data_IF_186507045968
#
_entry.id   IF_186507045968
#
_cell.length_a   1.000
_cell.length_b   1.000
_cell.length_c   1.000
_cell.angle_alpha   90.00
_cell.angle_beta   90.00
_cell.angle_gamma   90.00
#
_symmetry.space_group_name_H-M   'P 1'
#
loop_
_entity.id
_entity.type
_entity.pdbx_description
1 polymer ?
#
# COMPACT_ATOMS: atom_id res chain seq x y z
N UNK A 1 -7.68 -2.15 5.00
CA UNK A 1 -8.86 -2.92 5.74
C UNK A 1 -10.28 -2.14 5.62
N UNK A 2 -11.06 -2.91 4.72
CA UNK A 2 -12.40 -2.60 4.55
C UNK A 2 -13.20 -2.42 5.85
N UNK A 3 -12.98 -3.08 7.15
CA UNK A 3 -13.56 -2.65 8.09
C UNK A 3 -15.04 -4.00 7.93
N UNK A 4 -15.06 -4.70 6.88
CA UNK A 4 -16.26 -5.38 6.33
C UNK A 4 -16.49 -6.61 7.52
N UNK A 5 -17.85 -6.74 8.37
CA UNK A 5 -18.38 -7.71 9.13
C UNK A 5 -18.30 -8.91 9.05
N UNK A 6 -19.13 -9.78 7.93
CA UNK A 6 -18.91 -10.38 7.47
C UNK A 6 -17.94 -11.19 6.66
N UNK A 7 -16.88 -10.39 5.78
CA UNK A 7 -16.17 -10.17 5.27
C UNK A 7 -14.89 -9.34 5.10
N UNK A 8 -13.26 -9.29 5.57
CA UNK A 8 -12.90 -8.52 6.13
C UNK A 8 -11.54 -8.81 4.32
N UNK A 9 -11.56 -7.58 3.81
CA UNK A 9 -10.65 -7.57 2.76
C UNK A 9 -9.35 -6.36 2.82
N UNK A 10 -7.94 -6.92 3.05
CA UNK A 10 -6.91 -6.40 3.54
C UNK A 10 -6.09 -6.12 2.25
N UNK A 11 -5.94 -5.15 1.85
CA UNK A 11 -4.97 -5.05 0.42
C UNK A 11 -3.90 -4.86 0.66
N UNK A 12 -2.63 -5.54 0.49
CA UNK A 12 -1.44 -5.95 0.72
C UNK A 12 -0.98 -5.19 -0.64
N UNK A 13 -0.08 -3.87 -0.06
CA UNK A 13 0.78 -3.18 -0.74
C UNK A 13 2.55 -3.70 -0.46
N UNK A 14 3.12 -3.31 -1.23
CA UNK A 14 4.66 -3.26 -1.03
C UNK A 14 5.31 -2.15 -2.03
N UNK A 15 6.23 -1.64 -1.39
CA UNK A 15 6.61 -0.37 -2.12
C UNK A 15 7.79 -0.75 -3.66
N UNK A 16 8.21 -1.47 -3.45
CA UNK A 16 8.99 -2.28 -4.40
C UNK A 16 8.27 -3.50 -5.52
N UNK A 17 6.62 -3.26 -5.65
CA UNK A 17 5.98 -4.00 -6.42
C UNK A 17 5.78 -3.90 -7.80
N UNK A 18 6.27 -3.33 -8.41
CA UNK A 18 6.29 -3.30 -10.11
C UNK A 18 6.96 -4.35 -11.22
N UNK A 19 5.69 -4.06 -12.20
CA UNK A 19 6.19 -5.03 -13.00
C UNK A 19 6.78 -4.15 -14.07
N UNK A 20 7.45 -4.71 -15.03
CA UNK A 20 8.28 -4.62 -16.19
C UNK A 20 9.98 -4.68 -16.34
N UNK A 21 10.62 -4.43 -16.71
CA UNK A 21 12.16 -4.11 -16.50
C UNK A 21 12.53 -3.16 -17.64
N UNK A 22 14.23 -2.89 -16.91
CA UNK A 22 14.98 -1.92 -17.86
C UNK A 22 14.94 -2.47 -19.68
N UNK A 23 15.15 -1.45 -20.24
CA UNK A 23 15.17 -1.34 -21.33
C UNK A 23 15.52 -0.42 -22.27
N UNK A 24 16.37 -0.56 -23.44
CA UNK A 24 16.58 0.34 -24.25
C UNK A 24 16.33 0.97 -25.26
N UNK A 25 15.71 2.03 -24.74
CA UNK A 25 14.68 2.76 -25.60
C UNK A 25 15.48 4.00 -25.95
N UNK A 26 17.09 4.33 -26.48
CA UNK A 26 17.21 5.20 -26.47
C UNK A 26 16.94 5.33 -27.94
N UNK A 27 16.94 6.40 -28.88
CA UNK A 27 16.62 6.73 -29.91
C UNK A 27 17.67 7.68 -30.23
N UNK A 28 18.92 7.18 -31.11
CA UNK A 28 20.36 7.49 -31.69
C UNK A 28 20.05 8.13 -32.75
N UNK A 29 18.73 8.37 -33.85
CA UNK A 29 18.44 8.86 -35.16
C UNK A 29 17.49 10.40 -34.92
N UNK A 30 17.05 10.21 -32.82
CA UNK A 30 16.40 11.66 -33.18
C UNK A 30 16.43 13.28 -33.26
N UNK A 31 18.20 13.02 -32.69
CA UNK A 31 19.06 14.01 -32.78
C UNK A 31 19.15 14.82 -34.14
N UNK A 32 19.16 13.69 -35.50
CA UNK A 32 19.28 14.44 -36.63
C UNK A 32 18.12 15.12 -36.63
N UNK A 33 16.87 15.14 -36.33
CA UNK A 33 15.65 16.26 -36.52
C UNK A 33 15.98 17.28 -35.76
N UNK A 34 16.38 17.59 -34.76
CA UNK A 34 16.87 18.87 -34.01
C UNK A 34 16.63 19.98 -34.79
N UNK A 35 17.89 20.09 -35.71
CA UNK A 35 17.90 20.78 -36.34
C UNK A 35 16.69 21.80 -37.39
N UNK A 36 16.41 20.45 -38.25
CA UNK A 36 15.12 21.03 -38.80
C UNK A 36 13.84 21.34 -38.01
N UNK A 37 13.74 20.87 -36.47
CA UNK A 37 12.51 21.30 -35.69
C UNK A 37 13.09 22.67 -35.31
N UNK A 38 14.11 23.16 -35.16
CA UNK A 38 14.42 24.07 -34.60
C UNK A 38 14.27 26.08 -35.32
N UNK A 39 14.67 25.27 -36.96
CA UNK A 39 14.19 26.12 -38.14
C UNK A 39 13.19 26.17 -38.27
N UNK A 40 11.98 25.09 -38.26
CA UNK A 40 10.70 25.59 -38.31
C UNK A 40 10.16 26.39 -37.47
N UNK A 41 10.71 26.45 -35.97
CA UNK A 41 10.05 27.24 -35.03
C UNK A 41 10.39 28.54 -35.12
N UNK A 42 11.69 28.61 -35.58
CA UNK A 42 12.06 29.99 -36.22
C UNK A 42 11.21 30.98 -37.46
N UNK A 43 10.99 29.73 -38.34
CA UNK A 43 10.11 30.50 -39.11
C UNK A 43 8.43 30.56 -38.85
N UNK A 44 8.09 30.54 -37.35
CA UNK A 44 6.88 30.64 -37.48
C UNK A 44 5.64 29.03 -38.00
N UNK A 45 6.47 28.08 -38.58
CA UNK A 45 5.72 26.59 -39.11
C UNK A 45 5.96 25.70 -37.96
N UNK A 46 4.72 25.72 -36.97
CA UNK A 46 4.74 25.87 -35.61
C UNK A 46 4.20 23.86 -35.61
N UNK A 47 3.30 24.30 -36.75
CA UNK A 47 2.57 22.41 -36.97
C UNK A 47 3.20 21.72 -37.60
N UNK A 48 4.41 22.08 -38.00
CA UNK A 48 5.25 21.46 -39.50
C UNK A 48 6.31 20.58 -37.95
N UNK A 49 6.76 21.39 -37.34
CA UNK A 49 7.58 21.48 -36.39
C UNK A 49 7.46 20.70 -35.54
N UNK A 50 5.93 20.40 -34.90
CA UNK A 50 5.21 19.71 -34.14
C UNK A 50 4.90 18.11 -34.80
N UNK A 51 4.80 17.63 -35.60
CA UNK A 51 4.41 16.80 -37.20
C UNK A 51 5.77 16.03 -36.83
N UNK A 52 6.91 16.88 -37.44
CA UNK A 52 8.04 16.07 -37.59
C UNK A 52 9.05 15.74 -35.92
N UNK A 53 8.78 16.47 -34.84
CA UNK A 53 8.42 15.92 -33.67
C UNK A 53 8.21 14.97 -33.04
N UNK A 54 6.79 14.90 -33.40
CA UNK A 54 6.05 13.52 -33.04
C UNK A 54 6.33 12.29 -33.77
N UNK A 55 7.30 12.44 -34.95
CA UNK A 55 7.43 11.13 -36.19
C UNK A 55 9.45 10.83 -35.63
N UNK A 56 9.74 11.81 -35.43
CA UNK A 56 11.33 11.42 -35.11
C UNK A 56 12.08 11.64 -33.66
N UNK A 57 11.27 12.65 -33.20
CA UNK A 57 12.50 13.22 -31.53
C UNK A 57 10.97 12.64 -30.42
N UNK A 58 10.98 11.13 -30.47
CA UNK A 58 10.95 10.36 -29.55
C UNK A 58 11.66 8.90 -29.54
N UNK A 59 11.35 8.27 -28.34
CA UNK A 59 12.04 7.29 -28.13
C UNK A 59 11.85 6.06 -29.22
N UNK A 60 12.59 4.98 -29.11
CA UNK A 60 12.85 4.28 -30.01
C UNK A 60 11.58 2.90 -28.74
N UNK A 61 11.02 1.64 -30.16
CA UNK A 61 10.30 1.00 -29.95
C UNK A 61 8.66 1.25 -29.68
N UNK A 62 7.75 0.18 -29.84
CA UNK A 62 6.35 0.01 -29.45
C UNK A 62 5.69 1.13 -28.51
N UNK A 63 4.82 1.72 -28.83
CA UNK A 63 4.49 2.63 -27.77
C UNK A 63 4.70 4.07 -27.66
N UNK A 64 5.97 4.49 -28.58
CA UNK A 64 6.86 6.06 -28.83
C UNK A 64 6.09 6.94 -29.47
N UNK A 65 6.15 8.21 -29.17
CA UNK A 65 5.38 9.04 -30.09
C UNK A 65 3.18 9.09 -30.26
N UNK A 66 3.38 10.30 -30.18
CA UNK A 66 1.64 10.61 -30.75
C UNK A 66 0.51 9.61 -29.78
N UNK A 67 0.93 9.18 -28.24
CA UNK A 67 0.25 8.49 -27.82
C UNK A 67 0.08 6.52 -27.91
N UNK A 68 1.09 6.27 -28.43
CA UNK A 68 0.92 4.84 -29.04
C UNK A 68 1.23 3.72 -27.58
N UNK A 69 1.69 4.78 -26.36
CA UNK A 69 2.03 3.80 -25.30
C UNK A 69 0.75 3.77 -24.65
N UNK A 70 -0.12 3.55 -25.61
CA UNK A 70 -2.12 3.08 -24.48
C UNK A 70 -2.04 1.80 -23.98
N UNK A 71 -1.42 1.23 -25.10
CA UNK A 71 -2.01 -0.32 -25.31
C UNK A 71 -0.55 -1.46 -24.65
N UNK A 72 0.93 -0.53 -24.69
CA UNK A 72 2.19 -1.16 -24.85
C UNK A 72 2.23 -1.43 -23.61
N UNK A 73 3.17 -2.95 -23.00
CA UNK A 73 2.97 -3.35 -21.66
C UNK A 73 4.57 -2.60 -20.59
N UNK A 74 4.33 -1.47 -20.59
CA UNK A 74 4.78 -0.93 -19.45
C UNK A 74 4.58 -1.22 -18.36
N UNK A 75 6.04 -1.18 -17.50
CA UNK A 75 5.99 -1.42 -15.92
C UNK A 75 4.91 -0.25 -15.50
N UNK A 76 4.44 -1.46 -14.34
CA UNK A 76 3.26 -0.26 -13.61
C UNK A 76 3.37 -0.64 -11.70
N UNK A 77 3.04 0.18 -11.40
CA UNK A 77 3.33 -0.25 -9.88
C UNK A 77 1.69 -0.90 -9.43
N UNK A 78 1.89 -2.15 -8.63
CA UNK A 78 0.80 -3.05 -8.74
C UNK A 78 0.31 -2.94 -6.96
N UNK A 79 -0.78 -3.37 -6.82
CA UNK A 79 -1.05 -4.37 -5.68
C UNK A 79 -0.14 -5.80 -5.55
N UNK A 80 0.38 -6.03 -4.40
CA UNK A 80 0.53 -7.35 -4.06
C UNK A 80 -0.23 -8.76 -3.92
N UNK A 81 -1.34 -8.75 -2.99
CA UNK A 81 -2.49 -8.87 -3.63
C UNK A 81 -3.74 -8.57 -1.97
N UNK A 82 -4.37 -9.11 -1.99
CA UNK A 82 -5.76 -9.36 -1.01
C UNK A 82 -5.43 -10.01 0.03
N UNK A 83 -5.50 -10.18 1.47
CA UNK A 83 -5.88 -10.77 2.08
C UNK A 83 -6.83 -11.25 2.80
N UNK A 84 -8.06 -12.38 2.59
CA UNK A 84 -9.59 -11.76 2.79
C UNK A 84 -9.61 -12.94 4.02
N UNK A 85 -10.21 -12.52 4.66
CA UNK A 85 -10.82 -12.96 5.82
C UNK A 85 -12.43 -13.39 6.24
N UNK A 86 -12.82 -14.45 6.03
CA UNK A 86 -14.30 -14.84 5.96
C UNK A 86 -14.67 -15.13 7.30
N UNK A 87 -15.49 -14.63 8.18
CA UNK A 87 -16.06 -14.84 9.53
C UNK A 87 -17.20 -15.58 9.48
N UNK A 88 -17.45 -16.37 10.16
CA UNK A 88 -18.94 -17.56 10.72
C UNK A 88 -19.12 -17.94 11.84
N UNK A 89 -20.45 -16.90 11.91
CA UNK A 89 -20.68 -16.37 13.08
C UNK A 89 -21.94 -17.72 14.10
N UNK A 90 -21.64 -18.69 13.49
CA UNK A 90 -22.50 -20.20 13.89
C UNK A 90 -23.65 -19.49 14.04
N UNK A 91 -24.58 -18.95 13.03
CA UNK A 91 -26.17 -18.76 13.57
C UNK A 91 -26.31 -18.01 14.47
N UNK A 92 -25.56 -17.09 14.83
CA UNK A 92 -26.15 -15.57 16.05
C UNK A 92 -26.94 -14.73 15.14
N UNK A 93 -27.63 -14.02 15.33
CA UNK A 93 -28.19 -12.82 15.05
C UNK A 93 -27.87 -12.27 13.89
N UNK A 94 -28.14 -12.20 12.28
CA UNK A 94 -27.56 -11.21 11.77
C UNK A 94 -27.63 -9.72 12.07
N UNK A 95 -27.80 -9.24 12.90
CA UNK A 95 -28.28 -7.86 13.34
C UNK A 95 -27.09 -7.66 14.12
N UNK A 96 -26.27 -6.40 13.72
CA UNK A 96 -25.19 -5.53 13.67
C UNK A 96 -25.55 -4.60 14.79
N UNK A 97 -24.88 -4.08 16.18
CA UNK A 97 -24.82 -2.99 16.67
C UNK A 97 -23.94 -2.20 17.08
N UNK A 98 -23.82 -0.88 16.97
CA UNK A 98 -23.23 0.02 17.17
C UNK A 98 -21.62 -0.28 16.49
N UNK A 99 -21.68 -0.71 15.54
CA UNK A 99 -20.23 -0.50 14.26
C UNK A 99 -19.60 0.84 14.32
N UNK A 100 -18.67 1.19 14.51
CA UNK A 100 -17.53 1.67 13.83
C UNK A 100 -16.02 1.49 13.73
N UNK A 101 -15.76 1.95 12.71
CA UNK A 101 -14.75 2.07 11.99
C UNK A 101 -14.07 3.22 12.32
N UNK A 102 -12.69 3.43 12.39
CA UNK A 102 -11.42 4.46 13.21
C UNK A 102 -10.34 3.91 12.14
N UNK A 103 -10.05 5.31 11.77
CA UNK A 103 -8.38 5.38 11.92
C UNK A 103 -7.51 6.30 12.65
N UNK A 104 -7.19 6.14 13.54
CA UNK A 104 -6.72 6.95 14.53
C UNK A 104 -5.47 6.93 14.07
N UNK A 105 -5.20 8.64 13.70
CA UNK A 105 -3.89 9.17 13.35
C UNK A 105 -2.47 9.42 14.16
N UNK A 106 -2.47 9.24 15.81
CA UNK A 106 -1.86 9.32 16.90
C UNK A 106 -1.60 7.88 17.08
N UNK A 107 -1.50 6.93 16.92
CA UNK A 107 -1.16 5.62 16.84
C UNK A 107 -0.97 5.10 15.56
N UNK A 108 -1.69 5.82 14.37
CA UNK A 108 -1.68 4.43 12.90
C UNK A 108 -2.31 3.59 12.93
N UNK A 109 -3.42 2.85 13.88
CA UNK A 109 -3.77 1.82 13.90
C UNK A 109 -5.19 2.35 13.69
N UNK A 110 -6.00 1.65 12.17
CA UNK A 110 -7.25 1.43 11.93
C UNK A 110 -7.80 0.30 13.19
N UNK A 111 -8.79 0.38 13.59
CA UNK A 111 -9.96 -0.36 14.15
C UNK A 111 -11.54 -0.87 13.52
N UNK A 112 -12.13 -1.62 13.64
CA UNK A 112 -13.33 -1.95 13.40
C UNK A 112 -13.70 -2.77 14.77
N UNK A 113 -14.90 -2.11 15.17
CA UNK A 113 -15.93 -2.53 16.53
C UNK A 113 -16.86 -3.01 16.21
N UNK A 114 -17.84 -3.73 16.44
CA UNK A 114 -19.25 -4.03 16.16
C UNK A 114 -19.59 -5.32 17.26
N UNK A 115 -21.12 -5.43 17.32
CA UNK A 115 -21.72 -6.39 18.35
C UNK A 115 -22.48 -6.84 17.62
N UNK A 116 -22.29 -8.04 17.55
CA UNK A 116 -23.72 -9.10 16.57
C UNK A 116 -24.05 -10.72 17.91
N UNK A 117 -25.62 -10.20 17.88
CA UNK A 117 -25.79 -10.81 19.11
C UNK A 117 -25.56 -9.88 20.54
N UNK A 118 -24.76 -11.59 21.47
CA UNK A 118 -24.55 -10.40 22.61
C UNK A 118 -22.94 -10.99 22.53
N UNK A 119 -22.42 -10.77 21.29
CA UNK A 119 -20.86 -10.86 21.13
C UNK A 119 -20.47 -9.82 20.60
N UNK A 120 -19.48 -8.92 21.40
CA UNK A 120 -18.74 -8.04 20.94
C UNK A 120 -17.45 -8.10 20.21
N UNK A 121 -17.06 -7.90 18.86
CA UNK A 121 -16.01 -8.17 18.23
C UNK A 121 -15.46 -6.73 17.86
N UNK A 122 -13.64 -7.01 18.16
CA UNK A 122 -13.08 -6.02 17.79
C UNK A 122 -11.67 -6.47 16.90
N UNK A 123 -11.43 -5.47 16.38
CA UNK A 123 -10.24 -5.77 15.46
C UNK A 123 -9.02 -4.68 15.37
N UNK A 124 -7.94 -4.91 15.59
CA UNK A 124 -6.80 -3.93 15.18
C UNK A 124 -5.90 -4.36 13.79
N UNK A 125 -5.48 -3.06 13.08
CA UNK A 125 -4.74 -3.27 11.91
C UNK A 125 -3.57 -2.61 12.21
N UNK A 126 -2.85 -2.75 11.95
CA UNK A 126 -1.50 -1.61 11.52
C UNK A 126 -0.36 -2.36 11.07
N UNK A 127 0.81 -1.50 10.83
CA UNK A 127 1.84 -1.60 10.01
C UNK A 127 2.98 -1.53 11.07
N UNK A 128 3.86 -2.22 11.05
CA UNK A 128 4.37 -1.83 12.15
C UNK A 128 6.27 -1.71 11.88
N UNK A 129 6.88 -0.46 11.18
CA UNK A 129 8.61 -0.03 10.74
C UNK A 129 9.04 -1.16 11.67
N UNK A 130 8.50 -1.25 13.50
CA UNK A 130 9.71 -1.75 14.43
C UNK A 130 9.71 -3.18 13.81
N UNK A 131 9.05 -3.98 13.22
CA UNK A 131 9.00 -5.33 12.77
C UNK A 131 9.14 -5.74 11.69
N UNK A 132 8.49 -4.62 10.58
CA UNK A 132 8.97 -5.02 8.95
C UNK A 132 7.81 -5.86 8.78
N UNK A 133 6.49 -5.54 9.44
CA UNK A 133 5.56 -6.68 9.30
C UNK A 133 3.68 -5.53 9.38
N UNK A 134 2.66 -6.34 8.67
CA UNK A 134 1.31 -5.83 9.03
C UNK A 134 0.98 -6.96 10.51
N UNK A 135 0.25 -6.63 11.11
CA UNK A 135 -0.42 -7.25 12.43
C UNK A 135 -1.89 -6.73 12.75
N UNK A 136 -2.57 -8.10 12.28
CA UNK A 136 -4.33 -8.12 12.41
C UNK A 136 -4.16 -8.52 13.78
N UNK A 137 -5.12 -8.04 14.64
CA UNK A 137 -5.84 -8.74 16.10
C UNK A 137 -7.13 -8.62 16.27
N UNK A 138 -7.22 -9.75 16.32
CA UNK A 138 -8.96 -10.35 16.55
C UNK A 138 -9.30 -10.53 17.84
N UNK A 139 -10.12 -10.17 18.59
CA UNK A 139 -10.45 -10.10 19.95
C UNK A 139 -12.39 -10.21 19.52
N UNK A 140 -12.79 -11.68 20.64
CA UNK A 140 -14.49 -11.16 21.03
C UNK A 140 -14.73 -11.19 22.47
N UNK A 141 -16.01 -10.62 23.33
CA UNK A 141 -15.81 -10.54 24.32
C UNK A 141 -16.57 -12.03 24.92
N UNK A 142 -16.60 -12.80 23.96
CA UNK A 142 -17.17 -14.21 24.74
C UNK A 142 -16.11 -14.86 24.26
N UNK A 143 -15.97 -16.00 25.03
CA UNK A 143 -14.76 -17.12 24.78
C UNK A 143 -15.39 -18.26 23.78
N UNK A 144 -14.09 -18.41 23.00
CA UNK A 144 -14.65 -19.46 21.81
C UNK A 144 -15.11 -18.76 20.65
N UNK A 145 -15.39 -17.52 20.46
CA UNK A 145 -16.70 -16.65 19.72
C UNK A 145 -15.86 -16.68 18.10
N UNK A 146 -14.53 -16.51 18.35
CA UNK A 146 -14.03 -16.44 17.01
C UNK A 146 -13.89 -17.60 15.96
N UNK A 147 -14.69 -17.29 14.80
CA UNK A 147 -14.56 -18.66 13.98
C UNK A 147 -14.29 -17.83 12.59
N UNK A 148 -12.98 -18.26 11.63
CA UNK A 148 -13.12 -17.79 10.59
C UNK A 148 -12.44 -18.44 9.55
N UNK A 149 -12.05 -18.36 8.56
CA UNK A 149 -11.23 -18.46 7.55
C UNK A 149 -9.95 -17.46 6.75
N UNK A 150 -9.01 -17.80 6.70
CA UNK A 150 -8.10 -16.55 5.94
C UNK A 150 -7.39 -17.40 4.85
N UNK A 151 -7.73 -16.23 3.78
CA UNK A 151 -7.10 -17.18 1.91
C UNK A 151 -6.47 -15.74 1.47
N UNK A 152 -5.46 -15.68 0.66
CA UNK A 152 -4.75 -14.62 -0.29
C UNK A 152 -5.36 -14.78 -1.72
N UNK A 153 -5.36 -14.03 -2.42
CA UNK A 153 -5.80 -13.98 -3.63
C UNK A 153 -5.41 -12.30 -4.81
N UNK A 154 -5.09 -12.96 -6.17
CA UNK A 154 -4.76 -11.57 -6.50
C UNK A 154 -5.17 -11.44 -8.59
N UNK A 155 -5.20 -10.81 -9.12
CA UNK A 155 -5.83 -11.31 -10.42
C UNK A 155 -5.40 -11.88 -11.39
N UNK A 156 -3.90 -12.28 -11.11
CA UNK A 156 -2.85 -13.18 -12.01
C UNK A 156 -1.71 -13.22 -11.63
N UNK A 157 -0.86 -14.21 -11.85
CA UNK A 157 0.59 -14.56 -11.70
C UNK A 157 0.95 -14.90 -10.20
N UNK A 158 0.02 -15.47 -9.80
CA UNK A 158 0.17 -15.97 -8.75
C UNK A 158 -0.25 -17.48 -8.05
N UNK A 159 0.21 -18.23 -6.70
CA UNK A 159 0.18 -19.42 -6.09
C UNK A 159 -0.09 -19.18 -4.55
N UNK A 160 -1.12 -19.81 -4.15
CA UNK A 160 -0.97 -19.64 -2.81
C UNK A 160 -1.06 -21.39 -2.30
N UNK A 161 -0.69 -21.56 -1.08
CA UNK A 161 -0.52 -22.74 -0.37
C UNK A 161 -0.68 -22.47 1.08
N UNK A 162 -1.07 -23.25 1.80
CA UNK A 162 -1.30 -23.22 2.98
C UNK A 162 -0.45 -24.43 3.47
N UNK A 163 0.54 -24.16 4.97
CA UNK A 163 1.20 -24.95 5.99
C UNK A 163 1.59 -24.81 6.94
N UNK A 164 0.70 -25.33 7.79
CA UNK A 164 0.36 -25.62 8.99
C UNK A 164 -0.54 -24.37 9.25
N UNK A 165 0.23 -23.17 10.17
CA UNK A 165 -0.61 -22.28 10.54
C UNK A 165 -0.11 -21.14 9.44
N UNK A 166 0.24 -21.67 8.57
CA UNK A 166 0.91 -20.07 7.67
C UNK A 166 0.13 -20.31 6.35
N UNK A 167 0.08 -19.54 5.77
CA UNK A 167 -0.62 -18.78 4.65
C UNK A 167 0.70 -18.34 3.64
N UNK A 168 1.57 -19.02 2.44
CA UNK A 168 2.17 -18.78 1.50
C UNK A 168 1.77 -17.92 0.22
N UNK A 169 1.64 -16.63 -0.27
CA UNK A 169 1.75 -16.29 -1.38
C UNK A 169 2.72 -16.33 -2.21
N UNK A 170 2.96 -16.72 -3.43
CA UNK A 170 4.56 -16.29 -4.23
C UNK A 170 4.42 -16.07 -5.83
N UNK A 171 4.83 -15.32 -6.31
CA UNK A 171 4.45 -15.07 -7.61
C UNK A 171 5.64 -14.32 -8.46
N UNK A 172 5.24 -14.12 -9.65
CA UNK A 172 6.58 -13.05 -10.42
C UNK A 172 5.38 -12.34 -11.88
N UNK A 173 6.03 -11.00 -11.41
CA UNK A 173 5.48 -10.05 -12.71
C UNK A 173 5.89 -10.01 -14.04
N UNK A 174 5.33 -9.69 -15.02
CA UNK A 174 5.89 -9.61 -16.60
C UNK A 174 6.85 -8.35 -16.25
N UNK A 175 7.31 -8.79 -17.51
CA UNK A 175 8.79 -7.85 -17.44
C UNK A 175 8.55 -6.75 -18.53
N UNK A 176 7.81 -6.77 -18.96
CA UNK A 176 7.09 -5.47 -19.71
C UNK A 176 7.48 -5.87 -21.32
N UNK A 177 8.16 -6.93 -21.59
CA UNK A 177 9.00 -7.05 -23.24
C UNK A 177 7.41 -7.95 -23.55
N UNK A 178 7.35 -9.12 -23.00
CA UNK A 178 6.54 -10.29 -23.08
C UNK A 178 5.53 -10.09 -22.01
N UNK A 179 4.25 -10.20 -23.10
CA UNK A 179 3.41 -10.26 -21.85
C UNK A 179 2.67 -11.56 -21.60
N UNK A 180 3.09 -12.63 -22.23
CA UNK A 180 3.09 -14.05 -22.31
C UNK A 180 3.80 -14.83 -21.56
N UNK A 181 5.50 -13.97 -21.12
CA UNK A 181 6.60 -13.97 -20.31
C UNK A 181 6.59 -13.55 -18.98
N UNK A 182 6.61 -14.07 -17.70
CA UNK A 182 6.62 -13.44 -16.30
C UNK A 182 7.86 -13.89 -15.84
N UNK A 183 8.74 -12.24 -16.67
CA UNK A 183 10.25 -12.75 -16.12
C UNK A 183 10.65 -11.58 -15.12
N UNK A 184 9.76 -10.76 -14.81
CA UNK A 184 9.94 -9.72 -14.14
C UNK A 184 10.36 -10.19 -12.29
N UNK A 185 9.99 -8.69 -11.59
CA UNK A 185 10.09 -9.10 -10.23
C UNK A 185 9.18 -10.47 -9.95
N UNK A 186 9.99 -10.98 -8.73
CA UNK A 186 9.66 -12.01 -7.91
C UNK A 186 9.20 -11.44 -6.85
N UNK A 187 7.89 -11.92 -6.46
CA UNK A 187 7.19 -11.18 -4.82
C UNK A 187 6.87 -12.39 -4.13
N UNK A 188 6.91 -12.72 -2.76
CA UNK A 188 6.21 -13.66 -1.59
C UNK A 188 5.04 -12.16 -0.68
N UNK A 189 4.11 -13.05 0.18
CA UNK A 189 3.46 -12.80 0.97
C UNK A 189 3.53 -13.96 2.12
N UNK A 190 3.72 -13.84 3.41
CA UNK A 190 3.21 -14.92 4.10
C UNK A 190 2.47 -14.75 4.95
N UNK A 191 1.67 -15.25 5.61
CA UNK A 191 0.60 -15.21 6.65
C UNK A 191 1.17 -15.98 7.75
N UNK A 192 0.85 -15.78 9.08
CA UNK A 192 0.62 -17.10 10.18
C UNK A 192 -0.30 -16.56 11.14
N UNK A 193 -0.89 -17.00 11.68
CA UNK A 193 -2.21 -16.68 12.78
C UNK A 193 -1.43 -17.65 13.85
N UNK A 194 -1.81 -16.72 14.82
CA UNK A 194 -1.30 -17.44 16.20
C UNK A 194 -2.36 -17.05 17.18
N UNK A 195 -2.91 -18.21 18.27
CA UNK A 195 -3.90 -18.44 18.85
C UNK A 195 -3.37 -18.42 20.33
N UNK A 196 -3.12 -17.00 21.47
CA UNK A 196 -2.53 -16.95 22.35
C UNK A 196 -4.28 -17.69 23.50
N UNK A 197 -4.81 -17.81 23.70
CA UNK A 197 -6.30 -17.99 24.38
C UNK A 197 -6.86 -19.21 23.69
N UNK A 198 -5.89 -19.80 22.74
CA UNK A 198 -6.63 -21.42 22.26
C UNK A 198 -7.43 -21.28 21.32
N UNK A 199 -7.33 -22.60 20.46
CA UNK A 199 -8.61 -22.64 19.66
C UNK A 199 -7.58 -23.69 19.04
N UNK A 200 -8.63 -23.56 17.09
CA UNK A 200 -8.12 -24.79 16.46
C UNK A 200 -7.70 -24.04 15.20
N UNK A 201 -6.35 -24.62 14.71
CA UNK A 201 -6.25 -24.36 13.25
C UNK A 201 -5.70 -25.60 12.21
N UNK A 202 -6.78 -25.42 11.33
CA UNK A 202 -6.63 -26.34 9.85
C UNK A 202 -6.46 -25.83 9.18
N UNK A 203 -5.34 -26.09 8.07
CA UNK A 203 -4.80 -25.91 6.71
C UNK A 203 -5.76 -26.39 5.87
N UNK A 204 -6.32 -25.94 4.71
CA UNK A 204 -6.46 -26.16 3.40
C UNK A 204 -5.54 -26.27 2.63
N UNK A 205 -5.78 -26.27 1.02
CA UNK A 205 -5.35 -26.07 0.24
C UNK A 205 -4.13 -24.96 -0.05
N UNK A 206 -5.43 -23.70 0.21
CA UNK A 206 -4.94 -22.66 -0.35
C UNK A 206 -5.56 -21.05 0.65
N UNK A 207 -6.46 -22.02 1.96
CA UNK A 207 -6.43 -21.54 3.10
C UNK A 207 -6.45 -22.10 4.18
N UNK A 208 -6.73 -21.25 5.24
CA UNK A 208 -6.64 -21.23 6.29
C UNK A 208 -7.91 -21.23 7.20
N UNK A 209 -8.21 -22.62 8.09
CA UNK A 209 -9.18 -22.22 8.59
C UNK A 209 -9.06 -22.20 10.65
N UNK A 210 -10.14 -21.28 11.19
CA UNK A 210 -9.55 -20.93 12.82
C UNK A 210 -10.90 -21.23 13.50
N UNK A 211 -10.91 -22.09 14.24
CA UNK A 211 -12.58 -22.20 15.18
C UNK A 211 -12.40 -22.42 16.16
N UNK A 212 -13.14 -21.83 17.20
CA UNK A 212 -13.26 -21.78 18.95
C UNK A 212 -12.14 -21.03 19.17
N UNK A 213 -11.35 -20.17 18.85
CA UNK A 213 -10.73 -19.29 19.14
C UNK A 213 -11.03 -17.93 20.12
N UNK A 214 -10.65 -17.50 21.22
CA UNK A 214 -10.95 -16.30 21.81
C UNK A 214 -10.14 -14.99 21.86
N UNK A 215 -9.39 -15.37 20.61
CA UNK A 215 -8.07 -14.11 20.24
C UNK A 215 -7.62 -14.74 19.62
N UNK A 216 -6.66 -13.94 18.30
CA UNK A 216 -6.36 -14.56 16.93
C UNK A 216 -5.16 -13.47 16.65
N UNK A 217 -4.11 -13.37 16.26
CA UNK A 217 -2.96 -12.48 15.71
C UNK A 217 -2.84 -13.36 14.58
N UNK A 218 -2.79 -12.59 13.48
CA UNK A 218 -2.63 -12.53 12.25
C UNK A 218 -1.03 -11.34 12.22
N UNK A 219 0.16 -12.28 12.14
CA UNK A 219 1.45 -11.65 11.11
C UNK A 219 1.39 -11.77 9.68
N UNK A 220 1.73 -10.62 9.02
CA UNK A 220 1.76 -11.05 7.61
C UNK A 220 3.58 -9.87 7.45
N UNK A 221 4.14 -10.91 6.50
CA UNK A 221 5.06 -10.38 6.24
C UNK A 221 5.49 -10.27 4.72
N UNK A 222 5.55 -9.44 4.00
CA UNK A 222 5.70 -9.30 2.21
C UNK A 222 7.11 -8.61 1.85
N UNK A 223 7.78 -9.44 0.82
CA UNK A 223 8.80 -9.23 -0.02
C UNK A 223 8.94 -8.96 -1.11
N UNK A 224 9.93 -8.56 -2.23
CA UNK A 224 10.16 -8.33 -3.75
C UNK A 224 11.85 -8.75 -3.93
N UNK A 225 11.98 -9.73 -5.31
CA UNK A 225 13.51 -9.93 -5.33
C UNK A 225 14.29 -8.45 -5.72
N UNK A 226 13.61 -7.49 -5.65
CA UNK A 226 13.93 -5.98 -5.66
C UNK A 226 15.24 -5.74 -4.45
N UNK A 227 14.58 -6.12 -3.08
CA UNK A 227 15.53 -5.76 -1.90
C UNK A 227 16.06 -7.06 -1.66
N UNK A 228 15.54 -8.06 -1.84
CA UNK A 228 16.23 -9.36 -1.12
C UNK A 228 15.54 -10.51 -2.31
N UNK A 229 17.19 -11.47 -2.40
CA UNK A 229 16.94 -12.31 -3.16
C UNK A 229 16.59 -13.43 -2.71
N UNK A 230 16.94 -13.72 -1.37
CA UNK A 230 16.32 -14.81 -0.92
C UNK A 230 14.56 -14.73 0.02
N UNK A 231 13.45 -14.39 -1.14
CA UNK A 231 11.86 -14.09 -0.22
C UNK A 231 11.49 -14.94 -0.02
N UNK A 232 12.04 -16.70 0.38
CA UNK A 232 11.21 -17.53 1.42
C UNK A 232 11.91 -17.40 2.37
N UNK A 233 13.07 -17.02 2.84
CA UNK A 233 14.37 -17.01 3.85
C UNK A 233 13.50 -15.40 4.78
N UNK A 234 13.69 -14.47 3.90
CA UNK A 234 12.87 -13.20 4.12
C UNK A 234 11.56 -13.33 4.80
N UNK A 235 10.78 -13.73 4.41
CA UNK A 235 9.37 -13.57 5.01
C UNK A 235 9.29 -14.43 6.03
N UNK A 236 10.02 -15.79 6.22
CA UNK A 236 9.62 -16.66 6.99
C UNK A 236 10.26 -15.59 8.26
N UNK A 237 11.68 -15.50 8.32
CA UNK A 237 12.24 -14.68 9.30
C UNK A 237 12.04 -13.78 10.08
N UNK A 238 11.16 -12.69 9.22
CA UNK A 238 10.24 -11.70 9.90
C UNK A 238 9.26 -11.85 10.80
N UNK A 239 8.52 -13.10 10.64
CA UNK A 239 7.32 -13.65 10.95
C UNK A 239 8.29 -14.39 12.44
N UNK A 240 9.49 -15.10 11.98
CA UNK A 240 9.51 -15.65 13.28
C UNK A 240 10.37 -14.83 13.96
N UNK A 241 10.62 -14.02 14.32
CA UNK A 241 11.27 -12.50 15.08
C UNK A 241 10.34 -12.32 15.41
N UNK A 242 8.79 -11.85 15.30
CA UNK A 242 7.38 -11.31 15.59
C UNK A 242 6.93 -12.15 16.49
N UNK A 243 6.77 -13.43 16.08
CA UNK A 243 6.18 -14.38 17.02
C UNK A 243 6.82 -14.65 17.94
N UNK A 244 7.97 -14.18 18.47
CA UNK A 244 8.50 -14.27 19.94
C UNK A 244 8.03 -12.82 21.14
N UNK A 245 7.13 -11.88 20.64
CA UNK A 245 6.63 -10.84 20.92
C UNK A 245 5.10 -10.93 21.22
N UNK A 246 4.52 -10.93 22.63
CA UNK A 246 3.32 -10.46 22.36
C UNK A 246 2.74 -9.42 21.72
N UNK A 247 1.24 -9.80 21.12
CA UNK A 247 0.48 -8.56 20.89
C UNK A 247 1.03 -6.68 21.56
N UNK A 248 1.63 -7.18 22.55
CA UNK A 248 0.93 -5.77 23.65
C UNK A 248 2.45 -4.89 23.13
N UNK A 249 3.45 -5.83 23.10
CA UNK A 249 5.19 -5.64 23.17
C UNK A 249 4.82 -5.19 21.43
N UNK A 250 4.43 -5.80 20.53
CA UNK A 250 3.98 -5.43 18.76
C UNK A 250 3.74 -4.12 18.58
N UNK A 251 2.02 -3.58 19.24
CA UNK A 251 1.66 -2.90 18.96
C UNK A 251 2.37 -1.68 19.72
N UNK A 252 3.18 -1.26 21.15
CA UNK A 252 3.99 -0.92 21.73
C UNK A 252 5.55 -0.22 20.93
N UNK A 253 5.49 -0.92 19.53
CA UNK A 253 6.88 -0.79 19.08
C UNK A 253 6.29 -0.31 18.22
N UNK A 254 5.54 -0.53 17.25
CA UNK A 254 4.76 0.21 16.60
C UNK A 254 4.09 1.49 16.90
N UNK A 255 3.56 1.87 17.78
CA UNK A 255 3.40 3.35 18.37
C UNK A 255 4.44 4.22 18.13
N UNK A 256 5.41 3.26 19.39
CA UNK A 256 6.83 4.04 19.32
C UNK A 256 7.29 4.59 18.17
N UNK A 257 7.40 4.05 17.34
CA UNK A 257 8.24 3.99 16.00
C UNK A 257 7.63 5.21 15.05
N UNK A 258 6.30 4.85 14.98
CA UNK A 258 5.71 5.68 14.70
C UNK A 258 5.33 7.25 15.23
N UNK A 259 5.00 7.39 16.40
CA UNK A 259 5.12 8.88 17.12
C UNK A 259 6.43 9.45 17.33
N UNK A 260 7.50 8.77 16.83
CA UNK A 260 8.59 9.24 16.81
C UNK A 260 8.71 10.37 16.05
N UNK A 261 8.32 10.53 14.58
CA UNK A 261 7.80 11.06 13.39
C UNK A 261 6.42 11.78 13.88
N UNK A 262 5.72 11.31 13.67
CA UNK A 262 4.26 12.05 14.10
C UNK A 262 4.11 12.93 15.37
N UNK A 263 4.04 12.96 16.29
CA UNK A 263 4.36 13.55 17.66
C UNK A 263 5.30 14.58 17.89
N UNK A 264 5.75 14.90 16.36
CA UNK A 264 7.03 16.26 16.42
C UNK A 264 6.28 17.35 16.06
N UNK A 265 4.92 17.67 15.30
CA UNK A 265 3.84 18.83 15.12
C UNK A 265 2.64 18.28 15.28
N UNK A 266 2.40 19.79 16.38
CA UNK A 266 0.79 19.56 16.09
C UNK A 266 0.31 20.51 15.89
N UNK A 267 -1.30 20.72 15.20
CA UNK A 267 -0.97 21.98 14.66
C UNK A 267 -3.05 22.04 15.52
N UNK A 268 -3.17 23.41 15.65
CA UNK A 268 -4.28 23.62 16.53
C UNK A 268 -4.85 25.49 15.96
N UNK A 269 -6.04 24.94 14.98
CA UNK A 269 -6.62 25.94 14.51
C UNK A 269 -8.10 26.47 15.01
N UNK A 270 -8.10 26.11 16.52
CA UNK A 270 -9.79 26.03 17.47
C UNK A 270 -10.33 25.04 17.35
N UNK A 271 -11.40 24.73 17.49
CA UNK A 271 -12.35 23.62 17.93
C UNK A 271 -13.76 23.55 16.89
N UNK A 272 -14.03 23.21 16.77
CA UNK A 272 -15.65 22.95 16.19
C UNK A 272 -16.59 22.11 16.54
N UNK A 273 -17.98 21.74 17.24
CA UNK A 273 -18.84 21.05 17.32
C UNK A 273 -19.06 20.33 16.73
N UNK A 274 -18.61 20.35 15.59
CA UNK A 274 -18.73 18.81 14.14
C UNK A 274 -17.18 17.77 14.95
N UNK A 275 -16.82 17.98 15.46
CA UNK A 275 -15.47 17.04 15.81
C UNK A 275 -15.59 15.94 16.31
N UNK A 276 -16.79 15.34 16.80
CA UNK A 276 -17.66 13.86 17.14
C UNK A 276 -18.35 13.61 16.06
N UNK A 277 -18.44 14.23 14.83
CA UNK A 277 -19.20 13.63 14.22
C UNK A 277 -18.37 12.41 13.03
N UNK A 278 -19.12 11.11 12.54
CA UNK A 278 -18.23 10.30 11.42
C UNK A 278 -17.73 11.24 10.13
N UNK A 279 -16.68 10.95 9.58
CA UNK A 279 -16.36 11.55 8.96
C UNK A 279 -16.63 12.01 7.47
N UNK A 280 -18.05 11.26 7.08
CA UNK A 280 -18.58 10.89 5.69
C UNK A 280 -19.61 12.70 6.16
N UNK A 281 -20.47 12.00 7.60
CA UNK A 281 -21.60 13.07 8.20
C UNK A 281 -20.56 14.56 8.26
N UNK A 282 -19.66 14.56 8.88
CA UNK A 282 -18.43 16.22 8.88
C UNK A 282 -18.34 16.49 7.83
N UNK A 283 -17.50 15.79 6.55
CA UNK A 283 -17.44 16.47 5.37
C UNK A 283 -18.72 17.09 4.34
N UNK A 284 -19.83 16.06 5.08
CA UNK A 284 -21.22 17.06 3.85
C UNK A 284 -21.64 17.91 4.71
N UNK A 285 -21.36 17.93 5.88
CA UNK A 285 -21.79 19.61 6.98
C UNK A 285 -20.54 20.74 6.57
N UNK A 286 -19.84 20.10 6.03
CA UNK A 286 -18.49 21.06 5.78
C UNK A 286 -18.43 21.52 4.66
N UNK A 287 -19.26 21.04 3.47
CA UNK A 287 -19.71 21.40 2.32
C UNK A 287 -20.64 22.71 1.83
N UNK A 288 -21.40 22.00 3.26
CA UNK A 288 -22.54 23.15 3.23
C UNK A 288 -22.36 24.52 4.05
N UNK A 289 -21.29 24.29 5.03
CA UNK A 289 -20.86 25.16 5.73
C UNK A 289 -19.47 25.29 6.45
N UNK A 290 -18.72 26.29 5.35
CA UNK A 290 -16.87 25.75 5.97
C UNK A 290 -16.37 26.10 7.07
N UNK A 291 -17.16 26.01 7.79
CA UNK A 291 -16.76 26.73 8.97
C UNK A 291 -16.40 25.60 9.64
N UNK A 292 -15.15 24.70 10.40
CA UNK A 292 -14.41 23.91 10.66
C UNK A 292 -13.35 24.03 11.08
N UNK A 293 -12.44 24.83 11.58
CA UNK A 293 -11.06 25.00 11.68
C UNK A 293 -10.33 23.80 12.30
N UNK A 294 -10.91 22.82 12.81
CA UNK A 294 -9.87 21.76 13.39
C UNK A 294 -10.27 20.30 12.07
N UNK A 295 -11.10 20.69 11.08
CA UNK A 295 -11.05 19.40 10.15
C UNK A 295 -10.02 19.99 8.90
N UNK A 296 -9.69 21.35 9.14
CA UNK A 296 -8.47 21.61 8.41
C UNK A 296 -6.90 21.10 9.15
N UNK A 297 -6.96 21.82 10.52
CA UNK A 297 -5.77 20.76 10.86
C UNK A 297 -5.82 19.33 11.27
N UNK A 298 -6.85 18.44 10.83
CA UNK A 298 -6.98 17.38 10.62
C UNK A 298 -6.25 16.58 9.63
N UNK A 299 -6.51 17.56 8.35
CA UNK A 299 -6.31 17.30 6.82
C UNK A 299 -4.85 17.42 6.94
N UNK A 300 -4.15 18.25 7.82
CA UNK A 300 -2.99 18.54 7.50
C UNK A 300 -2.06 17.19 8.56
N UNK A 301 -2.49 17.22 9.31
CA UNK A 301 -2.06 16.07 10.46
C UNK A 301 -2.06 14.40 9.27
N UNK A 302 -3.36 14.15 8.68
CA UNK A 302 -3.63 13.39 7.97
C UNK A 302 -2.24 13.43 6.51
N UNK A 303 -2.05 14.40 5.72
CA UNK A 303 -1.34 14.26 5.03
C UNK A 303 0.14 13.89 5.37
N UNK A 304 0.75 14.42 6.52
CA UNK A 304 1.79 13.69 7.68
C UNK A 304 1.79 12.26 7.72
N UNK A 305 0.94 11.84 8.03
CA UNK A 305 0.09 10.25 8.50
C UNK A 305 0.40 9.99 6.70
N UNK A 306 0.29 10.16 5.56
CA UNK A 306 0.03 9.76 4.98
C UNK A 306 1.90 9.58 3.97
N UNK A 307 2.83 10.53 4.54
CA UNK A 307 4.10 10.70 4.04
C UNK A 307 4.74 9.49 5.20
N UNK A 308 4.27 10.04 6.35
CA UNK A 308 5.21 9.03 7.41
C UNK A 308 5.14 7.29 6.83
N UNK A 309 3.37 7.21 6.31
CA UNK A 309 3.03 5.60 5.89
C UNK A 309 3.34 5.50 4.57
N UNK A 310 4.12 5.55 3.51
CA UNK A 310 4.24 5.53 2.34
C UNK A 310 5.54 5.58 2.29
N UNK A 311 6.38 5.60 3.16
CA UNK A 311 7.90 5.83 2.53
C UNK A 311 9.20 5.64 3.78
N UNK A 312 9.86 4.71 4.38
CA UNK A 312 11.24 5.37 5.09
C UNK A 312 12.43 5.26 4.62
N UNK A 313 13.88 5.36 5.20
CA UNK A 313 14.72 5.64 5.30
C UNK A 313 15.33 4.32 4.46
N UNK A 314 16.06 4.41 3.28
CA UNK A 314 16.22 3.09 3.44
C UNK A 314 14.91 2.09 1.85
N UNK A 315 13.93 2.82 1.82
CA UNK A 315 13.26 2.58 0.79
C UNK A 315 12.66 3.24 -0.14
N UNK A 316 12.49 2.87 -1.34
CA UNK A 316 11.83 3.90 -1.96
C UNK A 316 10.86 4.99 -2.48
N UNK A 317 10.99 6.18 -2.61
CA UNK A 317 9.92 7.12 -2.38
C UNK A 317 8.36 7.19 -2.82
N UNK A 318 7.77 7.67 -2.13
CA UNK A 318 5.87 7.10 -3.02
C UNK A 318 6.03 7.77 -4.28
N UNK A 319 5.06 6.86 -4.57
CA UNK A 319 4.92 6.82 -6.45
C UNK A 319 3.43 8.01 -6.18
N UNK A 320 2.86 7.84 -7.69
CA UNK A 320 1.96 8.71 -7.42
C UNK A 320 0.60 7.97 -6.92
N UNK A 321 0.08 6.92 -6.44
CA UNK A 321 -0.60 5.99 -5.48
C UNK A 321 -0.12 6.54 -4.10
N UNK A 322 0.96 7.35 -3.56
CA UNK A 322 1.77 6.92 -2.55
C UNK A 322 2.44 5.70 -2.17
N UNK A 323 1.71 5.23 -1.99
CA UNK A 323 1.70 3.07 -1.30
C UNK A 323 0.56 2.63 -1.79
N UNK A 324 -0.66 2.89 -1.77
CA UNK A 324 -1.78 2.33 -1.57
C UNK A 324 -2.81 2.16 -3.13
N UNK A 325 -2.54 0.65 -3.79
CA UNK A 325 -2.95 0.50 -4.77
C UNK A 325 -4.02 -0.91 -4.66
N UNK A 326 -4.81 -0.65 -5.22
CA UNK A 326 -5.82 -1.89 -5.09
C UNK A 326 -6.14 -2.86 -6.58
N UNK A 327 -5.26 -2.44 -7.41
CA UNK A 327 -5.49 -3.10 -8.91
C UNK A 327 -4.08 -3.05 -9.21
N UNK A 328 -4.16 -3.99 -10.00
CA UNK A 328 -2.84 -4.31 -11.69
C UNK A 328 -2.54 -3.21 -12.33
N UNK A 329 -3.72 -2.50 -12.92
CA UNK A 329 -3.73 -1.69 -13.46
C UNK A 329 -3.96 -0.22 -12.80
N UNK A 330 -3.31 0.42 -12.44
CA UNK A 330 -2.69 1.49 -11.88
C UNK A 330 -3.48 2.81 -12.60
N UNK A 331 -3.74 3.91 -12.52
CA UNK A 331 -3.93 5.25 -13.19
C UNK A 331 -2.48 5.63 -13.55
N UNK A 332 -1.64 5.95 -14.87
CA UNK A 332 -0.58 6.31 -15.44
C UNK A 332 0.03 5.45 -14.64
N UNK A 333 0.02 3.80 -14.77
CA UNK A 333 0.73 3.06 -13.96
C UNK A 333 1.47 3.37 -12.67
N UNK A 334 0.92 4.23 -11.95
CA UNK A 334 1.86 4.34 -10.86
C UNK A 334 3.07 5.02 -10.80
N UNK A 335 3.61 5.69 -11.45
CA UNK A 335 4.92 5.42 -11.90
C UNK A 335 5.38 6.85 -11.18
N UNK A 336 6.53 7.24 -11.39
CA UNK A 336 7.20 8.44 -10.90
C UNK A 336 7.73 9.15 -11.46
N UNK A 337 6.38 10.34 -11.87
CA UNK A 337 6.38 11.96 -12.64
C UNK A 337 7.08 12.63 -12.43
N UNK A 338 8.28 12.53 -12.84
CA UNK A 338 9.04 13.87 -12.33
C UNK A 338 9.25 15.21 -12.58
N UNK A 339 8.50 15.71 -13.67
CA UNK A 339 8.10 16.85 -13.88
C UNK A 339 7.67 17.50 -12.58
N UNK A 340 6.74 17.32 -11.80
CA UNK A 340 6.20 17.68 -10.52
C UNK A 340 5.59 16.83 -9.30
N UNK A 341 4.81 15.85 -10.05
CA UNK A 341 3.86 15.39 -8.88
C UNK A 341 5.07 14.32 -7.72
N UNK A 342 5.97 13.64 -7.72
CA UNK A 342 6.96 13.09 -7.32
C UNK A 342 7.74 14.36 -6.24
N UNK A 343 7.96 15.54 -6.76
CA UNK A 343 8.14 16.56 -5.96
C UNK A 343 6.98 16.86 -5.03
N UNK A 344 6.21 16.89 -5.02
CA UNK A 344 5.05 17.42 -4.24
C UNK A 344 4.65 16.61 -3.58
N UNK A 345 4.82 15.11 -3.58
CA UNK A 345 4.80 14.16 -2.46
C UNK A 345 5.50 14.44 -1.66
N UNK A 346 6.83 15.14 -1.28
CA UNK A 346 7.88 15.72 -0.72
C UNK A 346 7.56 17.07 -0.01
N UNK A 347 6.75 17.84 -1.04
CA UNK A 347 7.07 19.27 -0.14
C UNK A 347 6.78 19.52 1.15
N UNK A 348 6.03 18.57 1.64
CA UNK A 348 5.42 18.74 3.14
C UNK A 348 6.86 18.19 3.88
N UNK A 349 7.82 17.87 3.64
CA UNK A 349 8.68 16.97 4.40
C UNK A 349 9.64 17.83 5.61
N UNK A 350 10.04 18.85 4.68
CA UNK A 350 11.20 19.82 5.90
C UNK A 350 9.74 20.72 6.44
N UNK A 351 9.14 21.02 5.99
CA UNK A 351 8.08 22.39 6.64
C UNK A 351 7.16 21.88 7.61
N UNK A 352 6.83 20.09 7.76
CA UNK A 352 6.45 19.24 8.41
C UNK A 352 7.28 18.69 9.59
N UNK A 353 8.49 19.14 10.04
CA UNK A 353 9.29 18.23 10.53
C UNK A 353 9.30 16.88 10.35
N UNK A 354 9.62 16.31 9.00
CA UNK A 354 10.37 15.24 8.57
C UNK A 354 11.17 15.08 7.54
N UNK A 355 11.73 15.71 7.73
CA UNK A 355 13.33 16.24 6.77
C UNK A 355 13.87 14.65 6.20
N UNK A 356 13.94 13.73 6.87
CA UNK A 356 14.49 12.39 6.93
C UNK A 356 14.01 11.27 5.73
N UNK A 357 11.98 11.78 5.58
CA UNK A 357 11.63 11.07 4.61
C UNK A 357 12.03 12.03 3.40
N UNK A 358 12.28 12.91 3.21
CA UNK A 358 12.80 13.24 1.69
C UNK A 358 14.16 12.49 1.39
N UNK A 359 15.15 11.89 2.37
CA UNK A 359 16.48 10.93 1.79
C UNK A 359 15.88 9.87 1.01
N UNK A 360 14.64 9.15 0.79
CA UNK A 360 14.70 8.05 -0.17
C UNK A 360 14.44 8.98 -1.75
N UNK A 361 13.60 9.84 -1.74
CA UNK A 361 13.69 10.55 -2.71
C UNK A 361 15.27 10.98 -3.43
N UNK A 362 15.64 11.06 -2.46
CA UNK A 362 17.45 11.64 -3.07
C UNK A 362 18.09 9.95 -3.48
N UNK A 363 18.07 9.36 -2.68
CA UNK A 363 18.98 7.93 -3.16
C UNK A 363 18.51 7.71 -3.87
N UNK A 364 17.09 7.02 -4.54
CA UNK A 364 16.12 6.88 -5.54
C UNK A 364 16.76 7.78 -6.67
N UNK A 365 17.23 9.21 -7.02
CA UNK A 365 17.33 10.40 -7.84
C UNK A 365 18.73 10.05 -8.23
N UNK A 366 19.84 9.39 -7.12
CA UNK A 366 20.98 9.25 -7.16
C UNK A 366 21.24 8.15 -7.86
N UNK A 367 20.56 7.05 -8.05
CA UNK A 367 20.61 5.57 -8.64
C UNK A 367 20.31 6.12 -10.24
N UNK A 368 19.25 7.24 -10.55
CA UNK A 368 19.04 7.35 -11.75
C UNK A 368 20.78 7.98 -12.81
N UNK A 369 21.66 8.64 -12.06
CA UNK A 369 22.73 8.94 -12.51
C UNK A 369 23.32 8.22 -13.53
N UNK A 370 23.23 6.82 -13.14
CA UNK A 370 23.76 6.15 -13.80
C UNK A 370 23.35 5.90 -15.22
N UNK A 371 21.88 6.02 -15.31
CA UNK A 371 21.15 5.92 -16.45
C UNK A 371 20.77 6.81 -17.58
N UNK A 372 20.81 7.69 -16.65
CA UNK A 372 20.27 9.12 -17.60
C UNK A 372 21.66 9.56 -18.34
#
# INVERSE_FOLDING_TARGET
PDGGVDTENIVLNEISMWSGSKQDTDNPQAYHSLGTIRKLLFEGRNDEAQELMYNTFVCKGEGSGQGQGANVPYGSYQLLGNLVLNYDYQGTSDSIFGYRRELNLDNAIATAYFRRGKVTYNREVFTSFADDLGVIHLTADADRALNFSFGMNRPEHYKVTADGNDLLMQGQLPDGVDTLEVKGLRYASRVRVILPKGGNVTPGDSTVSVRNASEAILLVSMATDYFDKDLAGKVSSLLANAEKKDFASLKKGHIAAYRSLFGRVELDLGHSSRENLPMDERLAAFHENPDDPSLAALYFQFGRYLLISSTRVGLLPPNLQGLWCNTINTPWNGDYHLNINLQMNHWPAEVANLSELHLPLVEWTKQQVASG
#
